data_IF_356902382889
#
_entry.id   IF_356902382889
#
_cell.length_a   1.000
_cell.length_b   1.000
_cell.length_c   1.000
_cell.angle_alpha   90.00
_cell.angle_beta   90.00
_cell.angle_gamma   90.00
#
_symmetry.space_group_name_H-M   'P 1'
#
loop_
_entity.id
_entity.type
_entity.pdbx_description
1 polymer ?
#
# COMPACT_ATOMS: atom_id res chain seq x y z
N UNK A 1 33.93 -2.41 -19.53
CA UNK A 1 32.87 -1.28 -18.94
C UNK A 1 32.15 -1.14 -18.17
N UNK A 2 32.50 -0.58 -16.50
CA UNK A 2 32.24 -1.00 -15.87
C UNK A 2 30.85 -0.75 -15.51
N UNK A 3 29.69 -1.34 -15.42
CA UNK A 3 27.93 -1.20 -15.04
C UNK A 3 28.26 0.51 -13.96
N UNK A 4 27.41 1.64 -14.19
CA UNK A 4 27.18 2.39 -13.35
C UNK A 4 26.74 1.82 -12.11
N UNK A 5 27.70 1.66 -10.89
CA UNK A 5 27.10 1.09 -9.92
C UNK A 5 25.66 1.90 -9.11
N UNK A 6 25.27 3.02 -9.36
CA UNK A 6 24.07 3.68 -9.64
C UNK A 6 23.16 4.00 -10.79
N UNK A 7 22.36 2.87 -11.16
CA UNK A 7 21.64 4.08 -11.91
C UNK A 7 20.33 3.47 -11.41
N UNK A 8 19.42 4.67 -11.65
CA UNK A 8 18.01 5.23 -10.87
C UNK A 8 17.60 6.07 -11.78
N UNK A 9 16.04 4.98 -12.56
CA UNK A 9 15.19 5.45 -13.02
C UNK A 9 14.22 6.11 -11.74
N UNK A 10 13.65 7.33 -12.10
CA UNK A 10 12.71 8.18 -11.27
C UNK A 10 10.62 7.74 -11.50
N UNK A 11 11.20 7.62 -12.89
CA UNK A 11 10.26 7.29 -13.48
C UNK A 11 9.01 6.03 -13.02
N UNK A 12 10.31 5.27 -13.53
CA UNK A 12 9.55 3.36 -12.55
C UNK A 12 9.30 3.35 -11.47
N UNK A 13 9.91 4.07 -10.49
CA UNK A 13 10.17 3.84 -8.96
C UNK A 13 8.75 4.48 -8.78
N UNK A 14 8.47 5.96 -9.27
CA UNK A 14 7.14 6.51 -9.47
C UNK A 14 6.16 5.76 -9.85
N UNK A 15 6.34 5.30 -11.12
CA UNK A 15 5.07 4.39 -11.77
C UNK A 15 4.77 3.12 -11.11
N UNK A 16 6.25 2.63 -10.09
CA UNK A 16 5.45 1.28 -9.28
C UNK A 16 4.38 1.73 -7.81
N UNK A 17 5.48 2.78 -7.36
CA UNK A 17 4.72 3.11 -5.84
C UNK A 17 3.16 3.89 -6.40
N UNK A 18 2.64 4.69 -7.68
CA UNK A 18 1.52 4.54 -7.56
C UNK A 18 0.59 3.63 -7.92
N UNK A 19 1.07 2.83 -8.96
CA UNK A 19 0.06 1.31 -8.95
C UNK A 19 -0.32 0.81 -7.47
N UNK A 20 1.22 0.93 -6.73
CA UNK A 20 0.58 -0.37 -5.56
C UNK A 20 -0.04 1.27 -4.85
N UNK A 21 0.32 2.17 -4.98
CA UNK A 21 -0.99 2.89 -3.93
C UNK A 21 -2.29 3.06 -4.78
N UNK A 22 -2.89 2.86 -6.06
CA UNK A 22 -4.09 3.01 -6.63
C UNK A 22 -4.59 1.57 -6.37
N UNK A 23 -3.89 0.19 -6.30
CA UNK A 23 -4.12 -0.99 -5.80
C UNK A 23 -4.63 -0.95 -4.43
N UNK A 24 -3.94 -0.37 -3.55
CA UNK A 24 -4.17 -0.46 -2.46
C UNK A 24 -5.50 0.68 -1.44
N UNK A 25 -5.60 1.67 -2.19
CA UNK A 25 -6.52 2.63 -1.83
C UNK A 25 -7.49 2.82 -2.66
N UNK A 26 -7.65 2.41 -4.11
CA UNK A 26 -9.10 2.40 -4.62
C UNK A 26 -9.67 1.27 -5.37
N UNK A 27 -8.55 0.22 -5.50
CA UNK A 27 -9.14 -0.81 -5.88
C UNK A 27 -9.94 -2.35 -4.88
N UNK A 28 -8.34 -2.15 -3.64
CA UNK A 28 -9.16 -3.19 -3.55
C UNK A 28 -9.33 -3.08 -1.86
N UNK A 29 -8.47 -2.13 -1.23
CA UNK A 29 -9.49 -1.78 -0.11
C UNK A 29 -11.31 -1.56 0.14
N UNK A 30 -11.25 -1.09 -0.98
CA UNK A 30 -13.12 -0.64 -1.42
C UNK A 30 -13.66 -1.72 -1.45
N UNK A 31 -13.26 -2.66 -2.35
CA UNK A 31 -13.85 -3.92 -2.52
C UNK A 31 -13.82 -5.17 -1.10
N UNK A 32 -12.56 -5.30 -0.31
CA UNK A 32 -12.45 -5.92 0.48
C UNK A 32 -13.82 -5.01 1.69
N UNK A 33 -13.90 -3.78 1.43
CA UNK A 33 -14.87 -2.90 2.54
C UNK A 33 -16.72 -3.56 1.64
N UNK A 34 -16.26 -3.72 0.62
CA UNK A 34 -17.96 -4.02 -0.12
C UNK A 34 -18.14 -6.00 0.30
N UNK A 35 -17.16 -6.50 0.06
CA UNK A 35 -17.03 -7.91 0.45
C UNK A 35 -18.06 -8.31 1.69
N UNK A 36 -17.18 -7.80 3.08
CA UNK A 36 -17.42 -7.90 3.90
C UNK A 36 -18.62 -7.27 4.25
N UNK A 37 -19.52 -5.99 3.90
CA UNK A 37 -20.65 -5.70 4.17
C UNK A 37 -21.63 -6.60 3.48
N UNK A 38 -21.49 -7.31 2.23
CA UNK A 38 -22.66 -7.96 1.43
C UNK A 38 -22.85 -9.22 2.63
N UNK A 39 -21.41 -10.26 2.97
CA UNK A 39 -20.99 -11.07 3.85
C UNK A 39 -21.98 -11.22 5.41
N UNK A 40 -21.71 -9.66 5.71
CA UNK A 40 -22.20 -9.21 7.03
C UNK A 40 -23.75 -9.22 7.08
N UNK A 41 -24.25 -8.54 5.63
CA UNK A 41 -25.76 -8.43 5.94
C UNK A 41 -26.46 -9.71 5.42
N UNK A 42 -25.95 -10.76 4.88
CA UNK A 42 -26.51 -11.67 4.46
C UNK A 42 -26.58 -12.69 5.69
N UNK A 43 -25.49 -12.50 6.57
CA UNK A 43 -26.31 -13.42 7.87
C UNK A 43 -26.76 -12.79 9.05
N UNK A 44 -27.64 -11.38 8.24
CA UNK A 44 -28.26 -10.75 9.41
C UNK A 44 -29.69 -11.19 9.63
N UNK A 45 -30.66 -11.16 10.45
CA UNK A 45 -32.08 -11.58 10.37
C UNK A 45 -32.51 -10.68 8.86
N UNK A 46 -32.96 -11.58 8.11
CA UNK A 46 -33.37 -11.03 7.22
C UNK A 46 -32.57 -10.94 6.08
N UNK A 47 -31.44 -11.20 6.17
CA UNK A 47 -30.41 -11.25 5.04
C UNK A 47 -30.01 -12.26 4.19
N UNK A 48 -31.13 -13.22 3.95
CA UNK A 48 -30.77 -14.45 3.21
C UNK A 48 -30.13 -15.67 3.54
N UNK A 49 -29.26 -15.77 4.55
CA UNK A 49 -28.56 -16.53 5.37
C UNK A 49 -28.76 -16.74 6.62
N UNK A 50 -29.55 -16.38 7.56
CA UNK A 50 -30.05 -16.44 8.91
C UNK A 50 -30.01 -17.68 9.77
N UNK A 51 -29.07 -17.85 10.46
CA UNK A 51 -28.93 -19.40 11.52
C UNK A 51 -28.85 -18.75 12.76
N UNK A 52 -29.50 -18.90 13.88
CA UNK A 52 -29.21 -17.90 14.85
C UNK A 52 -27.92 -18.62 15.81
N UNK A 53 -27.43 -20.11 15.66
CA UNK A 53 -25.92 -19.94 15.81
C UNK A 53 -24.36 -20.50 14.95
N UNK A 54 -25.25 -20.66 13.59
CA UNK A 54 -24.39 -20.73 12.80
C UNK A 54 -23.46 -19.19 12.28
N UNK A 55 -24.27 -18.23 11.83
CA UNK A 55 -24.17 -17.17 11.62
C UNK A 55 -23.38 -16.45 11.89
N UNK A 56 -23.28 -16.08 13.16
CA UNK A 56 -21.91 -15.62 14.10
C UNK A 56 -20.89 -16.25 14.28
N UNK A 57 -20.78 -17.85 13.92
CA UNK A 57 -19.33 -18.37 13.68
C UNK A 57 -19.08 -17.65 12.02
N UNK A 58 -19.49 -18.10 11.41
CA UNK A 58 -19.33 -17.86 10.13
C UNK A 58 -18.90 -16.54 9.81
N UNK A 59 -19.49 -14.99 10.42
CA UNK A 59 -19.06 -14.24 10.68
C UNK A 59 -17.73 -13.71 11.14
N UNK A 60 -17.68 -14.43 12.46
CA UNK A 60 -16.49 -14.24 13.20
C UNK A 60 -15.12 -14.76 12.06
N UNK A 61 -15.05 -15.87 11.77
CA UNK A 61 -14.19 -16.28 10.62
C UNK A 61 -14.17 -15.69 9.58
N UNK A 62 -15.28 -14.48 9.11
CA UNK A 62 -15.02 -13.78 8.06
C UNK A 62 -14.26 -12.56 8.21
N UNK A 63 -14.53 -11.78 9.39
CA UNK A 63 -14.04 -10.74 10.43
C UNK A 63 -12.56 -10.75 10.65
N UNK A 64 -12.05 -12.19 10.83
CA UNK A 64 -10.55 -12.73 11.04
C UNK A 64 -10.21 -12.82 9.35
N UNK A 65 -10.59 -12.89 8.45
CA UNK A 65 -9.89 -12.99 6.89
C UNK A 65 -9.58 -12.06 6.60
N UNK A 66 -10.56 -11.09 6.40
CA UNK A 66 -11.19 -9.08 6.34
C UNK A 66 -10.38 -8.89 7.22
N UNK A 67 -9.45 -8.92 8.29
CA UNK A 67 -8.47 -8.50 9.23
C UNK A 67 -7.31 -8.95 8.25
N UNK A 68 -6.80 -9.96 7.92
CA UNK A 68 -5.83 -10.81 7.30
C UNK A 68 -5.67 -10.08 5.81
N UNK A 69 -6.74 -9.83 4.92
CA UNK A 69 -6.65 -9.02 3.83
C UNK A 69 -6.12 -7.40 4.23
N UNK A 70 -7.03 -6.77 4.90
CA UNK A 70 -6.40 -5.15 5.28
C UNK A 70 -4.79 -5.64 5.52
N UNK A 71 -4.60 -6.11 6.21
CA UNK A 71 -2.71 -6.18 6.86
C UNK A 71 -1.57 -5.90 5.53
N UNK A 72 -2.50 -7.24 4.44
CA UNK A 72 -2.02 -7.70 3.29
C UNK A 72 -2.22 -5.78 2.48
N UNK A 73 -3.01 -5.41 2.69
CA UNK A 73 -3.16 -4.11 2.05
C UNK A 73 -2.41 -2.87 2.30
N UNK A 74 -2.49 -3.14 4.07
CA UNK A 74 -1.22 -2.11 4.52
C UNK A 74 0.38 -2.40 3.99
N UNK A 75 0.75 -3.35 3.91
CA UNK A 75 2.01 -4.25 3.51
C UNK A 75 2.20 -3.09 2.15
N UNK A 76 1.16 -3.34 1.41
CA UNK A 76 1.37 -3.04 -0.40
C UNK A 76 1.49 -1.74 -0.22
N UNK A 77 0.37 -0.92 0.77
CA UNK A 77 0.91 0.53 1.50
C UNK A 77 2.23 0.91 1.67
N UNK A 78 2.53 0.13 2.70
CA UNK A 78 4.00 0.57 3.05
C UNK A 78 5.30 0.54 2.02
N UNK A 79 4.83 -0.53 1.22
CA UNK A 79 5.90 -0.49 0.07
C UNK A 79 5.86 0.27 -0.71
N UNK A 80 4.71 0.55 -1.39
CA UNK A 80 4.60 2.03 -2.24
C UNK A 80 4.99 3.13 -1.89
N UNK A 81 4.90 3.58 -0.21
CA UNK A 81 5.79 4.53 0.52
C UNK A 81 7.03 4.37 0.45
N UNK A 82 7.66 3.27 0.81
CA UNK A 82 9.10 2.98 0.37
C UNK A 82 9.48 3.83 -0.81
N UNK A 83 9.15 3.20 -1.68
CA UNK A 83 9.59 3.67 -2.81
C UNK A 83 9.62 5.09 -2.64
N UNK A 84 8.55 6.02 -2.64
CA UNK A 84 8.31 7.40 -2.65
C UNK A 84 9.45 7.91 -1.62
N UNK A 85 9.56 7.41 -0.38
CA UNK A 85 11.08 8.21 0.43
C UNK A 85 11.98 7.78 -0.18
N UNK A 86 12.46 6.76 -1.03
CA UNK A 86 13.91 6.32 -1.75
C UNK A 86 14.18 7.62 -2.84
N UNK A 87 12.98 7.87 -3.75
CA UNK A 87 13.03 9.11 -4.77
C UNK A 87 13.16 10.39 -3.57
N UNK A 88 12.65 10.29 -2.99
CA UNK A 88 12.63 12.12 -2.09
C UNK A 88 14.59 12.16 -1.62
N UNK A 89 14.78 11.04 -1.05
CA UNK A 89 16.28 11.08 -0.15
C UNK A 89 17.34 11.35 -1.07
N UNK A 90 17.20 10.46 -2.44
CA UNK A 90 18.03 10.52 -3.33
C UNK A 90 17.97 12.20 -4.20
N UNK A 91 16.99 12.72 -4.19
CA UNK A 91 17.06 14.16 -5.13
C UNK A 91 17.33 15.26 -3.64
N UNK A 92 17.01 14.58 -2.41
CA UNK A 92 17.67 15.67 -1.40
C UNK A 92 19.13 15.17 -1.46
N UNK A 93 19.69 13.96 -1.85
CA UNK A 93 21.33 14.09 -1.70
C UNK A 93 21.59 14.52 -2.58
N UNK A 94 21.35 14.44 -4.26
CA UNK A 94 21.72 15.00 -5.39
C UNK A 94 21.75 16.76 -4.73
N UNK A 95 20.80 17.21 -4.56
CA UNK A 95 20.29 18.71 -4.53
C UNK A 95 21.50 19.51 -2.69
N UNK A 96 21.84 18.64 -2.10
CA UNK A 96 22.78 18.80 -1.39
C UNK A 96 24.61 18.62 -1.91
N UNK A 97 24.68 17.67 -3.12
CA UNK A 97 25.88 17.73 -3.67
C UNK A 97 26.15 18.64 -4.69
N UNK A 98 24.95 18.88 -5.21
CA UNK A 98 24.94 20.60 -6.14
C UNK A 98 25.22 21.44 -5.23
N UNK A 99 24.60 21.69 -4.25
CA UNK A 99 24.85 23.07 -3.20
C UNK A 99 26.15 22.79 -3.29
N UNK A 100 26.47 22.11 -2.53
CA UNK A 100 28.52 21.72 -1.99
C UNK A 100 29.42 22.78 -2.72
N UNK A 101 29.26 22.25 -4.40
CA UNK A 101 29.92 22.07 -5.44
C UNK A 101 29.94 23.41 -5.89
N UNK A 102 28.82 24.31 -5.74
CA UNK A 102 28.23 25.78 -5.85
C UNK A 102 28.52 26.60 -4.98
N UNK A 103 28.89 26.38 -3.70
CA UNK A 103 29.19 27.13 -2.94
C UNK A 103 30.02 26.34 -1.72
N UNK A 104 31.57 26.01 -2.32
CA UNK A 104 32.45 25.28 -1.69
C UNK A 104 32.71 26.42 -0.82
N UNK A 105 32.77 25.40 0.65
CA UNK A 105 32.90 26.19 1.88
C UNK A 105 34.29 26.15 1.73
N UNK A 106 34.23 28.35 2.02
CA UNK A 106 35.77 28.72 2.25
C UNK A 106 36.30 28.27 2.97
N UNK A 107 37.83 27.52 3.09
CA UNK A 107 38.36 27.32 4.52
C UNK A 107 39.17 28.67 4.67
#
# INVERSE_FOLDING_TARGET
MGTPDIGINYEDITTASTLLNTAANDTIAPELTTLYNSVHTLLQNGGGLYMIQTSPAIQAQYDQFNTSALQCVDAIRSFAKMFGDLVTNLQSMDGKLAYNITHPSSS
#
